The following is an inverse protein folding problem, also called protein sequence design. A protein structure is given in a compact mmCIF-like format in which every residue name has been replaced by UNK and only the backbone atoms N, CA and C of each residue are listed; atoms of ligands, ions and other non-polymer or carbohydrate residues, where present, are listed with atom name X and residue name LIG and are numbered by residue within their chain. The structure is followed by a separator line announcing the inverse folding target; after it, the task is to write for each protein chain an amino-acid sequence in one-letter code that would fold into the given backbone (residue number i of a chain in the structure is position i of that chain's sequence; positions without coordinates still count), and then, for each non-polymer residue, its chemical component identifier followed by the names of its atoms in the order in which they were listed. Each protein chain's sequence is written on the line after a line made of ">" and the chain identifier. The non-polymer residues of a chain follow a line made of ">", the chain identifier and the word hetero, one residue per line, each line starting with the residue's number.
data_IF_440789849669
#
_entry.id   IF_440789849669
#
_cell.length_a   1.000
_cell.length_b   1.000
_cell.length_c   1.000
_cell.angle_alpha   90.00
_cell.angle_beta   90.00
_cell.angle_gamma   90.00
#
_symmetry.space_group_name_H-M   'P 1'
#
loop_
_entity.id
_entity.type
_entity.pdbx_description
1 polymer ?
#
# COMPACT_ATOMS: atom_id res chain seq x y z
N UNK A 1 13.43 -28.61 8.85
CA UNK A 1 12.33 -26.91 9.26
C UNK A 1 10.69 -27.37 8.55
N UNK A 2 10.12 -27.22 9.58
CA UNK A 2 8.73 -28.03 9.44
C UNK A 2 7.62 -26.76 9.11
N UNK A 3 6.66 -27.28 8.83
CA UNK A 3 5.20 -26.12 8.81
C UNK A 3 4.99 -25.29 9.57
N UNK A 4 5.67 -25.69 10.86
CA UNK A 4 5.53 -24.73 12.52
C UNK A 4 6.17 -23.52 12.48
N UNK A 5 7.90 -23.67 11.54
CA UNK A 5 8.99 -22.66 11.77
C UNK A 5 8.34 -21.96 10.53
N UNK A 6 8.04 -22.32 9.57
CA UNK A 6 7.52 -21.19 8.33
C UNK A 6 5.98 -20.80 8.73
N UNK A 7 4.88 -20.91 9.64
CA UNK A 7 4.21 -20.20 10.30
C UNK A 7 4.52 -18.86 10.75
N UNK A 8 5.68 -19.71 11.73
CA UNK A 8 6.21 -18.29 12.33
C UNK A 8 6.89 -16.90 11.67
N UNK A 9 7.60 -17.54 10.94
CA UNK A 9 8.24 -16.89 9.55
C UNK A 9 7.63 -15.63 9.22
N UNK A 10 6.20 -16.32 8.68
CA UNK A 10 5.18 -15.52 8.22
C UNK A 10 3.95 -15.01 9.00
N UNK A 11 4.03 -15.55 10.56
CA UNK A 11 3.47 -14.35 11.66
C UNK A 11 4.40 -12.91 11.99
N UNK A 12 5.89 -13.12 11.86
CA UNK A 12 6.72 -11.84 12.15
C UNK A 12 6.51 -11.24 10.79
N UNK A 13 6.77 -11.62 9.20
CA UNK A 13 6.40 -10.96 8.57
C UNK A 13 5.20 -10.32 8.34
N UNK A 14 3.84 -10.65 8.44
CA UNK A 14 2.92 -10.18 8.72
C UNK A 14 2.85 -9.19 9.75
N UNK A 15 3.48 -8.64 10.64
CA UNK A 15 3.67 -8.09 11.96
C UNK A 15 4.59 -6.73 11.15
N UNK A 16 5.41 -7.22 10.58
CA UNK A 16 6.39 -6.10 9.89
C UNK A 16 5.35 -5.22 8.62
N UNK A 17 4.78 -6.10 7.96
CA UNK A 17 3.83 -5.53 6.87
C UNK A 17 2.84 -4.35 7.22
N UNK A 18 2.23 -4.98 8.54
CA UNK A 18 1.20 -4.29 9.72
C UNK A 18 1.42 -2.76 9.47
N UNK A 19 3.06 -2.42 10.51
CA UNK A 19 3.69 -1.50 10.82
C UNK A 19 4.17 -0.36 9.63
N UNK A 20 4.41 -1.27 8.19
CA UNK A 20 4.69 -0.59 7.04
C UNK A 20 3.43 -0.19 6.54
N UNK A 21 2.58 -0.91 6.89
CA UNK A 21 1.00 -0.34 6.12
C UNK A 21 0.63 0.54 6.83
N UNK A 22 0.66 0.75 8.33
CA UNK A 22 -0.06 1.82 9.23
C UNK A 22 1.46 3.17 9.07
N UNK A 23 2.38 3.03 8.84
CA UNK A 23 3.49 4.06 8.29
C UNK A 23 2.95 4.32 6.79
N UNK A 24 2.64 4.02 6.15
CA UNK A 24 1.76 4.22 4.46
C UNK A 24 0.57 4.92 4.69
N UNK A 25 -0.45 4.54 5.95
CA UNK A 25 -1.48 4.93 5.95
C UNK A 25 -1.33 6.11 6.55
N UNK A 26 -0.73 6.49 7.57
CA UNK A 26 -0.40 7.81 8.22
C UNK A 26 0.42 9.16 7.02
N UNK A 27 1.04 8.85 6.14
CA UNK A 27 1.44 9.38 4.97
C UNK A 27 0.06 9.85 4.14
N UNK A 28 -0.86 8.91 3.70
CA UNK A 28 -1.73 9.27 3.17
C UNK A 28 -3.12 10.02 3.84
N UNK A 29 -2.93 9.94 5.07
CA UNK A 29 -3.50 10.94 5.92
C UNK A 29 -3.51 12.06 5.84
N UNK A 30 -1.72 12.64 6.10
CA UNK A 30 -1.53 13.60 6.10
C UNK A 30 -1.50 14.16 4.65
N UNK A 31 -1.55 13.61 3.45
CA UNK A 31 -1.78 14.02 1.79
C UNK A 31 -3.08 14.73 2.33
N UNK A 32 -4.37 13.77 2.57
CA UNK A 32 -5.63 14.39 3.11
C UNK A 32 -5.56 15.49 3.56
N UNK A 33 -5.22 15.90 4.73
CA UNK A 33 -5.39 17.16 5.35
C UNK A 33 -4.78 18.10 4.90
N UNK A 34 -3.75 18.13 3.81
CA UNK A 34 -3.10 18.84 2.78
C UNK A 34 -3.89 19.45 1.59
N UNK A 35 -4.82 18.12 0.93
CA UNK A 35 -5.75 18.26 -0.07
C UNK A 35 -6.80 19.09 0.29
N UNK A 36 -7.34 18.96 1.69
CA UNK A 36 -8.68 19.92 2.09
C UNK A 36 -8.48 21.34 1.97
N UNK A 37 -6.90 21.35 2.44
CA UNK A 37 -6.80 22.84 2.80
C UNK A 37 -6.26 23.54 1.19
N UNK A 38 -6.33 22.92 0.62
CA UNK A 38 -5.57 23.02 -0.87
C UNK A 38 -7.24 22.97 -2.45
N UNK A 39 -8.01 22.45 -1.64
CA UNK A 39 -9.23 22.39 -2.10
C UNK A 39 -9.10 21.30 -3.56
N UNK A 40 -7.87 20.50 -3.24
CA UNK A 40 -7.01 19.31 -3.86
C UNK A 40 -8.18 18.21 -4.82
N UNK A 41 -8.31 17.84 -5.69
CA UNK A 41 -9.03 16.20 -5.56
C UNK A 41 -8.29 14.92 -4.90
N UNK A 42 -9.39 14.14 -4.44
CA UNK A 42 -8.68 13.23 -3.67
C UNK A 42 -8.09 11.82 -4.58
N UNK A 43 -8.93 11.91 -5.60
CA UNK A 43 -8.42 10.68 -6.58
C UNK A 43 -7.67 11.87 -7.72
N UNK A 44 -6.51 10.59 -8.21
CA UNK A 44 -5.64 11.38 -9.09
C UNK A 44 -5.16 9.84 -9.79
N UNK A 45 -5.62 9.31 -10.90
CA UNK A 45 -5.44 8.79 -11.40
C UNK A 45 -4.17 8.29 -12.12
N UNK A 46 -3.34 9.53 -12.64
CA UNK A 46 -1.91 9.23 -12.65
C UNK A 46 -0.89 8.91 -11.99
N UNK A 47 -1.37 9.50 -10.67
CA UNK A 47 -0.61 9.12 -9.90
C UNK A 47 -0.60 7.80 -9.41
N UNK A 48 -1.75 6.79 -9.22
CA UNK A 48 -1.74 5.60 -8.76
C UNK A 48 -1.28 5.16 -9.93
N UNK A 49 -1.31 4.80 -11.22
CA UNK A 49 -0.49 4.27 -12.65
C UNK A 49 1.26 4.86 -12.47
N UNK A 50 1.58 5.25 -11.58
CA UNK A 50 3.18 5.66 -11.45
C UNK A 50 3.43 4.90 -10.31
N UNK A 51 2.52 4.43 -9.07
CA UNK A 51 2.77 3.48 -8.39
C UNK A 51 2.87 2.26 -8.96
N UNK A 52 1.97 1.80 -9.51
CA UNK A 52 1.68 0.29 -10.64
C UNK A 52 3.30 0.01 -11.52
N UNK A 53 3.45 1.23 -11.93
CA UNK A 53 4.27 1.22 -12.78
C UNK A 53 6.02 1.04 -12.04
N UNK A 54 5.95 1.91 -10.97
CA UNK A 54 7.03 1.73 -9.91
C UNK A 54 7.51 0.48 -9.42
N UNK A 55 6.52 -0.45 -9.03
CA UNK A 55 6.18 -1.38 -7.81
C UNK A 55 6.36 -2.98 -9.34
N UNK A 56 6.10 -2.50 -10.18
CA UNK A 56 6.08 -3.39 -11.28
C UNK A 56 7.36 -3.85 -11.59
N UNK A 57 8.68 -2.52 -12.01
CA UNK A 57 9.73 -2.41 -12.16
C UNK A 57 10.83 -3.02 -10.75
N UNK A 58 10.26 -2.86 -9.82
CA UNK A 58 10.77 -3.38 -8.77
C UNK A 58 10.49 -4.84 -8.40
N UNK A 59 9.65 -5.69 -8.89
CA UNK A 59 9.10 -6.54 -8.50
C UNK A 59 10.25 -7.47 -9.01
N UNK A 60 10.96 -8.45 -8.23
CA UNK A 60 11.86 -9.42 -8.39
C UNK A 60 10.80 -10.57 -8.19
N UNK A 61 10.38 -11.24 -8.12
CA UNK A 61 9.39 -12.34 -7.46
C UNK A 61 9.52 -12.69 -5.83
N UNK A 62 8.96 -13.76 -5.81
CA UNK A 62 8.32 -15.01 -6.49
C UNK A 62 6.74 -14.12 -6.87
N UNK A 63 6.18 -13.26 -6.28
CA UNK A 63 5.01 -12.68 -7.08
C UNK A 63 4.98 -12.24 -8.59
N UNK A 64 4.03 -12.55 -9.35
CA UNK A 64 3.49 -12.08 -10.81
C UNK A 64 3.65 -10.19 -10.43
N UNK A 65 4.08 -9.58 -11.49
CA UNK A 65 3.49 -8.48 -11.63
C UNK A 65 1.75 -7.93 -11.26
N UNK A 66 1.21 -9.21 -11.72
CA UNK A 66 -0.79 -9.21 -11.71
C UNK A 66 -0.91 -9.43 -10.70
N UNK A 67 -0.23 -10.36 -9.58
CA UNK A 67 -0.05 -10.47 -8.29
C UNK A 67 -0.30 -9.14 -7.31
N UNK A 68 1.34 -8.56 -7.82
CA UNK A 68 1.47 -7.50 -7.24
C UNK A 68 0.25 -6.01 -7.51
N UNK A 69 -0.06 -6.00 -8.51
CA UNK A 69 -0.95 -5.23 -9.14
C UNK A 69 -2.40 -5.21 -8.29
N UNK A 70 -3.01 -6.34 -7.97
CA UNK A 70 -4.06 -6.76 -7.35
C UNK A 70 -3.89 -6.33 -5.69
N UNK A 71 -2.71 -6.75 -4.95
CA UNK A 71 -2.45 -6.74 -3.97
C UNK A 71 -2.08 -5.13 -3.39
N UNK A 72 -1.96 -4.10 -4.26
CA UNK A 72 -1.58 -2.88 -4.43
C UNK A 72 -3.12 -2.29 -4.10
N UNK A 73 -3.63 -2.86 -5.34
CA UNK A 73 -4.74 -1.94 -5.99
C UNK A 73 -5.79 -1.89 -4.99
N UNK A 74 -5.94 -3.28 -3.61
CA UNK A 74 -6.63 -3.09 -2.78
C UNK A 74 -6.03 -1.52 -1.37
N UNK A 75 -4.57 -1.81 -1.45
CA UNK A 75 -3.66 -1.29 -0.11
C UNK A 75 -4.29 0.24 -0.85
N UNK A 76 -4.28 0.79 -2.00
CA UNK A 76 -4.21 1.84 -2.63
C UNK A 76 -5.83 2.40 -2.08
N UNK A 77 -6.82 1.49 -2.89
CA UNK A 77 -8.08 1.87 -2.38
C UNK A 77 -8.80 2.42 -0.82
N UNK A 78 -7.85 1.59 0.01
CA UNK A 78 -7.91 1.94 1.27
C UNK A 78 -6.99 3.14 1.72
N UNK A 79 -6.23 3.25 1.31
CA UNK A 79 -5.43 4.91 1.47
C UNK A 79 -6.05 5.77 0.81
N UNK A 80 -6.53 6.08 -0.36
CA UNK A 80 -7.71 6.66 -0.64
C UNK A 80 -8.93 6.96 0.14
N UNK A 81 -9.69 6.33 0.43
CA UNK A 81 -10.66 6.57 1.69
C UNK A 81 -9.87 7.59 3.10
N UNK A 82 -8.89 6.62 3.03
CA UNK A 82 -8.14 7.26 4.50
C UNK A 82 -7.96 8.68 4.77
N UNK A 83 -7.47 9.22 3.36
CA UNK A 83 -7.67 10.83 2.65
C UNK A 83 -8.70 11.52 2.94
N UNK A 84 -9.64 10.80 2.94
CA UNK A 84 -11.21 11.32 3.06
C UNK A 84 -11.86 11.29 4.73
N UNK A 85 -11.45 10.58 5.85
CA UNK A 85 -11.51 10.91 7.21
C UNK A 85 -11.22 12.07 7.84
N UNK A 86 -11.80 12.46 8.99
CA UNK A 86 -11.31 13.52 9.43
C UNK A 86 -9.77 13.53 10.57
#
# INVERSE_FOLDING_TARGET
>A
MEIADWRKKIDAIDLQMLELLNERARAAHAIGVLKRGNQAPIYEGDRERAIFAKLQEANHGPLTNEDITLIYTQIIAIMRDLQTRP
#
